data_IF_970014442039
#
_entry.id   IF_970014442039
#
_cell.length_a   1.000
_cell.length_b   1.000
_cell.length_c   1.000
_cell.angle_alpha   90.00
_cell.angle_beta   90.00
_cell.angle_gamma   90.00
#
_symmetry.space_group_name_H-M   'P 1'
#
loop_
_entity.id
_entity.type
_entity.pdbx_description
1 polymer ?
#
# COMPACT_ATOMS: atom_id res chain seq x y z
N UNK A 1 -1.42 -11.01 6.49
CA UNK A 1 -2.52 -9.91 5.90
C UNK A 1 -3.47 -10.65 4.97
N UNK A 2 -2.82 -11.85 4.01
CA UNK A 2 -3.56 -12.17 2.51
C UNK A 2 -4.61 -13.15 3.27
N UNK A 3 -4.08 -13.73 3.91
CA UNK A 3 -4.89 -15.07 4.70
C UNK A 3 -6.05 -14.57 5.90
N UNK A 4 -6.19 -13.77 7.02
CA UNK A 4 -6.79 -12.95 7.46
C UNK A 4 -7.98 -12.31 6.42
N UNK A 5 -7.71 -11.85 5.26
CA UNK A 5 -8.33 -11.08 4.59
C UNK A 5 -9.50 -11.88 3.55
N UNK A 6 -9.05 -13.25 3.89
CA UNK A 6 -9.54 -14.24 2.56
C UNK A 6 -9.23 -14.09 0.97
N UNK A 7 -8.18 -13.67 0.82
CA UNK A 7 -8.01 -13.42 -0.21
C UNK A 7 -7.75 -14.42 -1.21
N UNK A 8 -7.61 -15.89 -0.78
CA UNK A 8 -7.68 -17.30 -1.60
C UNK A 8 -6.24 -17.63 -2.07
N UNK A 9 -5.23 -16.44 -2.17
CA UNK A 9 -3.93 -16.88 -2.51
C UNK A 9 -2.82 -16.41 -1.62
N UNK A 10 -1.33 -17.02 -2.32
CA UNK A 10 -0.22 -16.88 -0.70
C UNK A 10 0.23 -15.61 -2.01
N UNK A 11 1.48 -15.33 -1.32
CA UNK A 11 2.56 -14.80 -1.92
C UNK A 11 3.05 -15.56 -2.82
N UNK A 12 3.15 -16.68 -2.66
CA UNK A 12 4.24 -18.03 -3.51
C UNK A 12 3.58 -17.55 -4.69
N UNK A 13 1.95 -17.82 -4.75
CA UNK A 13 1.15 -18.15 -6.12
C UNK A 13 1.35 -16.60 -6.84
N UNK A 14 1.66 -15.38 -6.29
CA UNK A 14 1.58 -14.10 -7.16
C UNK A 14 3.18 -14.28 -7.44
N UNK A 15 4.12 -14.59 -6.87
CA UNK A 15 5.70 -15.05 -7.76
C UNK A 15 5.53 -15.73 -8.45
N UNK A 16 4.73 -17.13 -8.76
CA UNK A 16 4.80 -17.76 -9.44
C UNK A 16 3.96 -17.44 -10.76
N UNK A 17 2.80 -17.06 -10.56
CA UNK A 17 1.95 -16.34 -11.85
C UNK A 17 2.90 -15.31 -12.58
N UNK A 18 3.64 -14.53 -11.92
CA UNK A 18 3.99 -13.22 -12.70
C UNK A 18 5.29 -13.58 -13.23
N UNK A 19 5.98 -14.26 -12.51
CA UNK A 19 7.14 -15.14 -13.42
C UNK A 19 7.04 -15.68 -15.03
N UNK A 20 5.08 -16.41 -15.05
CA UNK A 20 4.79 -16.89 -16.01
C UNK A 20 4.63 -15.85 -16.92
N UNK A 21 3.79 -14.86 -16.25
CA UNK A 21 3.32 -13.64 -17.42
C UNK A 21 4.73 -13.00 -18.08
N UNK A 22 6.15 -12.72 -16.86
CA UNK A 22 7.04 -12.72 -17.84
C UNK A 22 7.36 -13.68 -18.97
N UNK A 23 7.71 -14.52 -18.69
CA UNK A 23 8.13 -16.02 -19.53
C UNK A 23 7.23 -15.95 -20.84
N UNK A 24 6.12 -15.27 -20.89
CA UNK A 24 5.10 -15.34 -22.16
C UNK A 24 5.32 -13.93 -22.43
N UNK A 25 6.98 -12.98 -22.00
CA UNK A 25 6.19 -11.32 -22.55
C UNK A 25 5.12 -10.38 -22.19
N UNK A 26 4.71 -10.70 -21.35
CA UNK A 26 3.41 -9.90 -20.52
C UNK A 26 3.56 -9.22 -20.25
N UNK A 27 2.87 -7.94 -19.87
CA UNK A 27 4.05 -6.72 -18.73
C UNK A 27 2.21 -6.98 -17.68
N UNK A 28 2.44 -6.41 -16.80
CA UNK A 28 1.73 -6.31 -15.36
C UNK A 28 2.29 -5.38 -14.90
N UNK A 29 1.12 -5.19 -13.64
CA UNK A 29 0.29 -4.06 -12.51
C UNK A 29 0.71 -4.59 -11.45
N UNK A 30 1.00 -4.20 -10.23
CA UNK A 30 0.51 -4.32 -9.00
C UNK A 30 -0.45 -3.30 -8.33
N UNK A 31 -1.16 -3.65 -7.73
CA UNK A 31 -2.29 -3.19 -6.69
C UNK A 31 -1.49 -3.65 -5.22
N UNK A 32 -1.23 -2.22 -4.56
CA UNK A 32 -0.57 -2.18 -3.32
C UNK A 32 -1.90 -1.42 -2.24
N UNK A 33 -2.21 -2.30 -1.54
CA UNK A 33 -3.20 -1.67 -0.25
C UNK A 33 -3.13 -1.13 0.90
N UNK A 34 -2.50 0.36 0.47
CA UNK A 34 -1.93 0.30 2.38
C UNK A 34 -3.02 0.32 3.13
N UNK A 35 -2.61 0.38 4.41
CA UNK A 35 -3.32 -0.03 5.82
C UNK A 35 -4.03 -1.39 6.06
N UNK A 36 -3.84 -2.50 5.10
CA UNK A 36 -4.25 -3.96 4.90
C UNK A 36 -3.64 -4.52 5.99
N UNK A 37 -2.36 -4.24 6.42
CA UNK A 37 -2.09 -4.92 7.65
C UNK A 37 -2.78 -4.94 8.99
N UNK A 38 -3.30 -3.50 9.07
CA UNK A 38 -3.50 -3.11 10.45
C UNK A 38 -2.55 -2.24 10.89
N UNK A 39 -3.42 -1.47 12.38
CA UNK A 39 -2.45 -0.83 13.15
C UNK A 39 -1.02 -1.46 13.58
N UNK A 40 -0.01 -0.80 13.67
CA UNK A 40 1.44 -1.41 14.04
C UNK A 40 1.57 -1.85 13.59
N UNK A 41 1.16 -2.39 11.67
CA UNK A 41 2.17 -3.57 11.33
C UNK A 41 2.20 -3.38 9.60
N UNK A 42 1.67 -2.11 9.24
CA UNK A 42 1.78 -1.69 7.93
C UNK A 42 3.56 -1.33 7.33
N UNK A 43 4.11 -1.42 8.31
CA UNK A 43 5.50 -1.59 7.91
C UNK A 43 6.34 -2.56 7.62
N UNK A 44 6.02 -3.27 8.54
CA UNK A 44 6.32 -4.92 8.78
C UNK A 44 5.87 -5.32 7.06
N UNK A 45 4.49 -5.05 6.78
CA UNK A 45 3.22 -5.24 5.48
C UNK A 45 4.08 -4.96 4.60
N UNK A 46 4.68 -3.89 4.21
CA UNK A 46 5.52 -3.22 3.26
C UNK A 46 6.76 -3.66 2.65
N UNK A 47 7.60 -3.81 3.91
CA UNK A 47 9.21 -4.45 4.05
C UNK A 47 8.84 -5.54 3.35
N UNK A 48 8.06 -6.73 3.51
CA UNK A 48 7.99 -7.69 3.38
C UNK A 48 7.28 -8.31 1.62
N UNK A 49 6.18 -6.98 1.17
CA UNK A 49 5.66 -6.89 0.09
C UNK A 49 6.70 -6.16 -0.88
N UNK A 50 8.07 -5.24 -0.41
CA UNK A 50 8.85 -4.86 -1.02
C UNK A 50 9.92 -5.90 -1.80
N UNK A 51 10.45 -7.12 -0.71
CA UNK A 51 11.08 -8.50 -0.70
C UNK A 51 10.23 -8.90 -2.19
N UNK A 52 8.97 -9.32 -1.85
CA UNK A 52 8.35 -9.70 -2.99
C UNK A 52 8.57 -9.16 -4.43
N UNK A 53 8.48 -8.03 -4.81
CA UNK A 53 8.40 -7.06 -5.44
C UNK A 53 9.85 -7.21 -5.88
N UNK A 54 10.55 -7.28 -5.56
CA UNK A 54 11.92 -6.87 -5.60
C UNK A 54 12.56 -8.37 -6.73
N UNK A 55 11.62 -8.70 -7.00
CA UNK A 55 11.34 -11.01 -7.55
C UNK A 55 11.03 -10.13 -8.59
N UNK A 56 10.60 -9.35 -9.16
CA UNK A 56 9.52 -9.16 -10.40
C UNK A 56 9.86 -7.66 -10.76
N UNK A 57 9.29 -7.17 -11.99
CA UNK A 57 9.57 -6.51 -12.67
C UNK A 57 8.33 -5.72 -13.32
N UNK A 58 7.10 -5.31 -12.11
CA UNK A 58 5.91 -4.68 -12.51
C UNK A 58 5.93 -3.53 -13.19
N UNK A 59 5.43 -2.94 -14.21
CA UNK A 59 5.62 -2.00 -15.23
C UNK A 59 5.01 -0.51 -13.78
N UNK A 60 4.26 -0.84 -13.14
CA UNK A 60 3.46 0.56 -12.13
C UNK A 60 3.12 -0.25 -10.72
N UNK A 61 3.45 0.42 -9.51
CA UNK A 61 2.85 -0.26 -8.31
C UNK A 61 2.31 0.74 -8.23
N UNK A 62 0.68 0.55 -8.33
CA UNK A 62 -0.63 1.54 -7.66
C UNK A 62 -0.73 1.42 -6.83
N UNK A 63 -0.92 2.41 -5.63
CA UNK A 63 -1.32 1.92 -4.07
C UNK A 63 -2.53 3.05 -3.92
N UNK A 64 -3.14 2.14 -3.03
CA UNK A 64 -4.51 2.99 -2.57
C UNK A 64 -4.55 2.60 -1.04
N UNK A 65 -5.18 3.73 -0.18
CA UNK A 65 -5.47 3.34 1.12
C UNK A 65 -6.78 2.68 1.04
N UNK A 66 -6.99 1.89 2.07
CA UNK A 66 -8.06 0.68 2.56
C UNK A 66 -9.50 1.72 2.72
N UNK A 67 -10.26 1.11 2.66
CA UNK A 67 -11.64 2.12 2.54
C UNK A 67 -12.30 0.66 3.67
N UNK A 68 -12.85 0.91 4.83
CA UNK A 68 -13.84 0.17 5.12
C UNK A 68 -15.33 -0.03 5.37
N UNK A 69 -15.89 -0.22 4.52
CA UNK A 69 -17.17 -0.48 4.37
C UNK A 69 -17.70 -1.10 5.67
N UNK A 70 -19.13 -0.81 6.19
CA UNK A 70 -19.30 -1.00 7.20
C UNK A 70 -20.80 -2.28 7.01
N UNK A 71 -20.86 -2.67 5.69
CA UNK A 71 -21.09 -3.83 5.04
C UNK A 71 -20.07 -4.83 5.20
N UNK A 72 -18.84 -4.63 4.87
CA UNK A 72 -17.44 -5.76 5.08
C UNK A 72 -17.87 -6.61 6.46
N UNK A 73 -16.87 -7.52 5.95
CA UNK A 73 -16.31 -8.43 7.12
C UNK A 73 -15.36 -7.61 7.86
N UNK A 74 -14.27 -7.32 7.18
CA UNK A 74 -13.70 -6.57 8.05
C UNK A 74 -13.99 -5.67 9.21
N UNK A 75 -15.11 -4.73 8.53
CA UNK A 75 -15.64 -3.80 9.78
C UNK A 75 -16.10 -5.28 11.24
N UNK A 76 -16.64 -5.87 10.35
CA UNK A 76 -17.31 -6.84 11.93
C UNK A 76 -16.29 -7.47 12.41
N UNK A 77 -14.82 -7.49 11.87
CA UNK A 77 -13.46 -7.90 12.81
C UNK A 77 -13.26 -6.64 13.53
N UNK A 78 -13.55 -5.31 13.58
CA UNK A 78 -13.07 -4.40 14.31
C UNK A 78 -14.13 -3.95 15.11
N UNK A 79 -15.64 -4.50 14.64
CA UNK A 79 -16.52 -4.54 16.02
C UNK A 79 -16.22 -5.64 17.38
N UNK A 80 -15.67 -6.80 16.79
CA UNK A 80 -14.83 -7.75 17.51
C UNK A 80 -13.61 -7.33 18.49
N UNK A 81 -12.99 -6.56 17.93
CA UNK A 81 -11.75 -6.27 18.64
C UNK A 81 -10.48 -7.21 17.75
N UNK A 82 -10.85 -7.75 16.95
CA UNK A 82 -9.87 -8.96 16.11
C UNK A 82 -9.16 -7.81 15.30
N UNK A 83 -9.38 -7.03 14.87
CA UNK A 83 -8.23 -6.12 13.89
C UNK A 83 -8.97 -4.39 14.10
N UNK A 84 -7.62 -3.87 14.05
CA UNK A 84 -7.56 -2.18 14.18
C UNK A 84 -6.89 -1.49 13.17
N UNK A 85 -7.54 -0.49 12.52
CA UNK A 85 -7.35 0.56 11.54
C UNK A 85 -6.31 0.89 11.83
N UNK A 86 -5.12 1.09 10.71
CA UNK A 86 -3.73 2.01 10.88
C UNK A 86 -5.06 3.64 11.24
N UNK A 87 -3.50 4.22 11.67
CA UNK A 87 -3.83 6.35 11.27
C UNK A 87 -3.75 6.18 10.19
N UNK A 88 -4.21 7.76 9.90
CA UNK A 88 -3.50 8.04 8.52
C UNK A 88 -2.05 8.55 8.22
N UNK A 89 -1.64 8.96 9.72
CA UNK A 89 0.65 8.67 10.04
C UNK A 89 0.90 7.62 9.33
N UNK A 90 0.39 6.38 10.18
CA UNK A 90 0.90 5.09 9.94
C UNK A 90 0.58 4.70 8.58
N UNK A 91 -0.41 4.82 7.73
CA UNK A 91 -0.40 4.68 6.41
C UNK A 91 0.29 5.33 5.56
N UNK A 92 1.23 6.67 6.04
CA UNK A 92 2.01 7.18 5.15
C UNK A 92 3.47 6.97 5.59
N UNK A 93 3.79 6.27 6.51
CA UNK A 93 4.85 5.03 7.23
C UNK A 93 4.93 4.22 6.37
N UNK A 94 3.63 3.69 5.73
CA UNK A 94 3.63 2.30 5.31
C UNK A 94 4.24 2.11 4.03
N UNK A 95 3.81 3.30 3.23
CA UNK A 95 4.20 3.69 1.84
C UNK A 95 5.13 4.25 2.08
N UNK A 96 5.88 4.83 2.57
CA UNK A 96 6.95 5.45 2.73
C UNK A 96 8.29 4.35 2.50
N UNK A 97 7.78 3.28 4.20
CA UNK A 97 8.79 1.80 3.86
C UNK A 97 8.36 1.08 2.68
N UNK A 98 7.04 1.12 1.78
CA UNK A 98 7.20 0.35 0.69
C UNK A 98 8.02 0.89 -0.40
N UNK A 99 8.47 2.00 -0.13
CA UNK A 99 9.32 2.48 -1.54
C UNK A 99 10.39 2.88 -0.65
N UNK A 100 10.77 2.80 0.38
CA UNK A 100 12.42 3.09 0.67
C UNK A 100 12.97 1.49 0.30
N UNK A 101 11.91 0.63 0.27
CA UNK A 101 12.84 -1.13 0.72
C UNK A 101 12.44 -1.62 -1.17
N UNK A 102 11.55 -1.13 -1.87
CA UNK A 102 11.85 -1.59 -3.30
C UNK A 102 12.98 -1.07 -4.05
N UNK A 103 13.50 -2.09 -4.89
CA UNK A 103 14.48 -1.42 -5.85
C UNK A 103 14.58 -1.58 -7.25
N UNK A 104 13.73 -2.17 -7.31
CA UNK A 104 13.70 -2.78 -8.95
C UNK A 104 13.25 -1.31 -9.79
N UNK A 105 13.29 -1.31 -11.00
CA UNK A 105 12.79 -0.20 -12.25
C UNK A 105 11.52 -0.38 -12.08
N UNK A 106 10.55 0.64 -12.37
CA UNK A 106 8.88 0.82 -12.14
C UNK A 106 8.57 1.98 -11.41
N UNK A 107 7.39 1.92 -11.80
CA UNK A 107 6.67 3.57 -11.57
C UNK A 107 5.36 3.22 -10.50
N UNK A 108 5.95 4.27 -9.20
CA UNK A 108 5.01 4.25 -8.16
C UNK A 108 3.93 5.28 -8.18
N UNK A 109 2.88 5.19 -7.96
CA UNK A 109 1.23 6.07 -8.41
C UNK A 109 0.55 5.75 -6.90
N UNK A 110 0.01 6.76 -7.04
CA UNK A 110 -1.11 7.17 -5.37
C UNK A 110 -2.16 7.43 -6.00
N UNK A 111 -2.63 7.86 -7.26
CA UNK A 111 -3.71 8.38 -7.98
C UNK A 111 -5.03 7.33 -7.88
N UNK A 112 -5.28 6.92 -6.67
CA UNK A 112 -6.93 6.14 -6.15
C UNK A 112 -7.28 7.51 -5.51
N UNK A 113 -8.25 7.03 -5.48
CA UNK A 113 -9.45 8.44 -5.01
C UNK A 113 -9.51 8.44 -3.14
N UNK A 114 -9.26 6.81 -2.56
CA UNK A 114 -9.45 6.95 -1.63
C UNK A 114 -7.63 7.43 -0.83
N UNK A 115 -6.75 7.82 -1.69
CA UNK A 115 -5.36 8.18 -0.89
C UNK A 115 -5.80 9.92 -0.58
N UNK A 116 -4.84 9.97 0.63
CA UNK A 116 -4.66 11.37 1.15
C UNK A 116 -3.64 12.36 0.23
N UNK A 117 -2.98 11.73 -0.49
CA UNK A 117 -2.11 12.19 -1.34
C UNK A 117 -1.69 11.78 -2.58
N UNK A 118 -1.10 12.60 -3.19
CA UNK A 118 -0.82 12.23 -4.75
C UNK A 118 0.43 12.38 -4.72
N UNK A 119 1.31 10.83 -4.87
CA UNK A 119 2.91 10.66 -5.38
C UNK A 119 3.02 9.73 -6.50
N UNK A 120 3.55 10.39 -7.69
CA UNK A 120 4.29 9.54 -8.76
C UNK A 120 5.30 9.98 -8.96
N UNK A 121 6.09 8.85 -9.22
CA UNK A 121 7.81 8.94 -9.49
C UNK A 121 8.42 7.23 -10.30
N UNK A 122 9.06 7.76 -10.55
CA UNK A 122 9.71 6.01 -11.14
C UNK A 122 11.30 6.01 -10.65
N UNK A 123 10.73 4.32 -9.73
CA UNK A 123 12.28 4.46 -8.84
C UNK A 123 13.09 3.70 -9.88
N UNK A 124 14.43 3.52 -9.11
CA UNK A 124 15.17 3.74 -8.32
C UNK A 124 15.12 5.34 -8.28
N UNK A 125 14.83 5.90 -9.34
CA UNK A 125 16.01 7.49 -9.70
C UNK A 125 14.95 8.84 -8.86
N UNK A 126 13.64 8.70 -8.44
CA UNK A 126 13.09 9.41 -7.68
C UNK A 126 12.69 9.10 -6.07
N UNK A 127 13.48 7.88 -5.58
CA UNK A 127 13.07 7.29 -4.41
C UNK A 127 13.48 8.52 -3.88
N UNK A 128 14.85 8.81 -3.31
CA UNK A 128 14.96 9.57 -2.10
C UNK A 128 13.62 11.40 -2.25
N UNK A 129 13.77 11.42 -3.26
CA UNK A 129 12.98 12.70 -3.15
C UNK A 129 11.27 12.46 -2.48
N UNK A 130 11.00 11.13 -3.44
CA UNK A 130 9.63 10.47 -2.87
C UNK A 130 9.71 10.11 -1.12
N UNK A 131 10.53 9.67 -0.87
CA UNK A 131 10.63 9.29 0.39
C UNK A 131 11.16 10.60 2.02
N UNK A 132 11.94 11.80 1.38
CA UNK A 132 11.90 12.71 2.03
C UNK A 132 10.25 13.57 1.93
N UNK A 133 9.96 13.66 0.88
CA UNK A 133 8.22 14.36 0.39
C UNK A 133 7.79 13.55 1.84
N UNK A 134 7.37 12.34 1.71
CA UNK A 134 6.58 11.13 2.91
C UNK A 134 7.08 11.62 4.51
N UNK A 135 8.45 11.63 4.76
CA UNK A 135 9.23 11.80 6.03
C UNK A 135 8.37 13.33 6.42
N UNK A 136 8.25 14.64 5.49
CA UNK A 136 8.29 15.60 6.11
C UNK A 136 6.71 15.60 6.00
N UNK A 137 5.90 15.22 5.64
CA UNK A 137 4.28 14.57 6.00
C UNK A 137 3.98 14.40 7.09
N UNK A 138 4.59 13.07 7.43
CA UNK A 138 4.77 12.30 8.60
C UNK A 138 5.26 13.03 10.20
N UNK A 139 6.15 14.03 9.15
CA UNK A 139 6.72 14.97 10.66
C UNK A 139 5.79 15.95 11.23
N UNK A 140 5.02 16.62 10.09
CA UNK A 140 4.06 17.81 9.99
C UNK A 140 2.55 18.01 10.00
N UNK A 141 2.54 16.54 9.60
CA UNK A 141 0.66 16.24 9.35
C UNK A 141 -0.06 16.02 10.98
N UNK A 142 -1.35 16.50 11.01
CA UNK A 142 -1.86 17.07 11.88
C UNK A 142 -2.93 15.21 11.80
N UNK A 143 -2.88 14.35 12.25
CA UNK A 143 -3.89 13.23 12.20
C UNK A 143 -5.14 13.26 12.18
N UNK A 144 -5.67 13.81 12.95
CA UNK A 144 -7.31 14.57 13.02
C UNK A 144 -7.78 15.15 11.93
N UNK A 145 -7.07 15.89 11.32
CA UNK A 145 -7.22 16.32 10.39
C UNK A 145 -7.23 15.81 8.54
N UNK A 146 -6.34 15.01 9.04
CA UNK A 146 -6.02 13.92 7.64
C UNK A 146 -7.12 12.94 7.49
N UNK A 147 -7.75 12.50 8.89
CA UNK A 147 -8.83 11.65 9.02
C UNK A 147 -10.35 12.45 8.83
N UNK A 148 -10.17 13.17 9.12
CA UNK A 148 -11.07 14.02 8.68
C UNK A 148 -11.49 14.27 7.19
N UNK A 149 -10.36 15.10 6.61
CA UNK A 149 -10.63 15.01 5.38
C UNK A 149 -10.57 13.55 4.12
N UNK A 150 -10.09 12.82 4.69
CA UNK A 150 -10.40 11.10 4.04
C UNK A 150 -12.11 10.84 4.59
N UNK A 151 -12.72 10.82 5.90
CA UNK A 151 -13.85 10.56 5.86
C UNK A 151 -15.12 11.36 5.05
N UNK A 152 -14.31 12.91 4.47
CA UNK A 152 -15.38 13.69 3.87
C UNK A 152 -14.68 13.46 2.41
N UNK A 153 -13.97 12.63 1.64
CA UNK A 153 -13.85 12.08 0.61
C UNK A 153 -15.01 11.87 -0.21
N UNK A 154 -15.52 12.26 -1.19
CA UNK A 154 -17.14 12.50 -1.61
C UNK A 154 -16.83 10.76 -2.70
N UNK A 155 -16.01 10.07 -2.98
CA UNK A 155 -16.47 8.97 -3.85
C UNK A 155 -15.77 7.61 -3.33
N UNK A 156 -16.23 7.37 -1.86
CA UNK A 156 -15.92 6.63 -0.96
C UNK A 156 -17.13 6.18 -0.45
#
# INVERSE_FOLDING_TARGET
ALAFMNKGFRASDVLEQCRKLEAADISYNFFYLTGISGAGRGEIGAKASAELFNQLHPQIIESSMLTIYKTSELYQEIQRGNWKEEGEIEKLAELKALIENLTIDTRIVTDGASNLIQVRGHLPADKEKLVGYLEHLIETADEAALREYRVNLRHL
#
